data_IF_995543545138
#
_entry.id   IF_995543545138
#
_cell.length_a   1.000
_cell.length_b   1.000
_cell.length_c   1.000
_cell.angle_alpha   90.00
_cell.angle_beta   90.00
_cell.angle_gamma   90.00
#
_symmetry.space_group_name_H-M   'P 1'
#
loop_
_entity.id
_entity.type
_entity.pdbx_description
1 polymer ?
#
# COMPACT_ATOMS: atom_id res chain seq x y z
N UNK A 1 -9.56 -20.13 -14.80
CA UNK A 1 -9.52 -21.18 -15.67
C UNK A 1 -8.08 -22.04 -16.22
N UNK A 2 -7.33 -23.11 -15.75
CA UNK A 2 -6.02 -23.00 -15.58
C UNK A 2 -5.18 -23.15 -16.46
N UNK A 3 -4.14 -22.31 -16.79
CA UNK A 3 -3.58 -21.80 -17.91
C UNK A 3 -3.02 -23.46 -18.46
N UNK A 4 -2.88 -23.25 -19.90
CA UNK A 4 -1.61 -24.29 -20.75
C UNK A 4 -0.85 -24.43 -20.16
N UNK A 5 0.07 -25.36 -20.01
CA UNK A 5 1.54 -25.82 -20.24
C UNK A 5 1.93 -26.48 -21.98
N UNK A 6 2.77 -25.63 -22.06
CA UNK A 6 3.32 -26.16 -23.75
C UNK A 6 4.53 -26.97 -23.28
N UNK A 7 4.31 -28.30 -24.27
CA UNK A 7 5.28 -29.31 -24.07
C UNK A 7 5.92 -29.38 -25.66
N UNK A 8 7.44 -28.86 -25.76
CA UNK A 8 7.97 -28.76 -26.98
C UNK A 8 8.80 -30.03 -26.91
N UNK A 9 8.24 -30.86 -28.18
CA UNK A 9 9.48 -32.45 -28.03
C UNK A 9 10.48 -32.01 -29.09
N UNK A 10 11.41 -32.44 -29.15
CA UNK A 10 12.34 -32.21 -30.41
C UNK A 10 12.02 -33.59 -30.83
N UNK A 11 11.23 -34.60 -30.64
CA UNK A 11 11.19 -36.19 -31.20
C UNK A 11 9.61 -36.26 -31.28
N UNK A 12 9.17 -37.01 -32.13
CA UNK A 12 7.66 -37.57 -32.16
C UNK A 12 7.81 -38.36 -30.77
N UNK A 13 8.88 -39.27 -30.70
CA UNK A 13 8.78 -39.91 -29.73
C UNK A 13 8.26 -39.70 -28.35
N UNK A 14 9.12 -38.33 -28.23
CA UNK A 14 8.56 -37.45 -26.45
C UNK A 14 7.16 -37.02 -26.58
N UNK A 15 6.75 -36.59 -27.99
CA UNK A 15 5.23 -36.12 -28.08
C UNK A 15 4.14 -37.13 -27.86
N UNK A 16 4.78 -38.04 -27.89
CA UNK A 16 4.10 -39.39 -27.92
C UNK A 16 4.16 -39.84 -26.28
N UNK A 17 5.04 -40.30 -26.12
CA UNK A 17 5.29 -40.25 -24.63
C UNK A 17 4.60 -39.42 -24.02
N UNK A 18 4.82 -38.12 -23.51
CA UNK A 18 4.50 -36.93 -23.11
C UNK A 18 2.58 -36.86 -23.33
N UNK A 19 2.28 -37.47 -24.36
CA UNK A 19 0.50 -37.48 -24.46
C UNK A 19 -0.21 -38.61 -23.90
N UNK A 20 0.67 -39.84 -24.29
CA UNK A 20 0.55 -41.04 -23.19
C UNK A 20 0.44 -40.90 -21.69
N UNK A 21 1.32 -40.06 -20.72
CA UNK A 21 1.61 -39.73 -19.85
C UNK A 21 0.52 -38.97 -19.21
N UNK A 22 0.39 -37.88 -19.79
CA UNK A 22 -0.78 -36.81 -19.27
C UNK A 22 -2.12 -37.05 -19.50
N UNK A 23 -2.63 -38.30 -20.06
CA UNK A 23 -3.75 -39.21 -19.90
C UNK A 23 -3.91 -39.83 -18.32
N UNK A 24 -2.72 -40.10 -17.52
CA UNK A 24 -2.88 -40.36 -16.37
C UNK A 24 -2.71 -39.05 -15.53
N UNK A 25 -2.09 -38.02 -15.59
CA UNK A 25 -1.77 -36.76 -14.97
C UNK A 25 -2.49 -35.60 -14.92
N UNK A 26 -2.90 -35.57 -16.22
CA UNK A 26 -4.23 -34.77 -16.60
C UNK A 26 -4.16 -33.09 -16.66
N UNK A 27 -2.46 -32.96 -16.81
CA UNK A 27 -2.70 -31.40 -17.22
C UNK A 27 -2.73 -30.68 -18.39
N UNK A 28 -3.23 -29.48 -18.19
CA UNK A 28 -3.70 -28.65 -19.36
C UNK A 28 -2.79 -28.65 -20.17
N UNK A 29 -1.95 -29.55 -21.11
CA UNK A 29 -0.72 -29.73 -21.70
C UNK A 29 -1.40 -29.59 -23.41
N UNK A 30 -0.58 -28.60 -24.11
CA UNK A 30 -0.98 -28.44 -25.77
C UNK A 30 1.15 -29.35 -25.85
N UNK A 31 1.18 -30.14 -27.07
CA UNK A 31 2.33 -30.69 -27.24
C UNK A 31 2.30 -30.66 -28.46
N UNK A 32 3.16 -29.73 -28.65
CA UNK A 32 3.99 -29.36 -30.17
C UNK A 32 5.47 -29.91 -30.35
N UNK A 33 5.81 -30.42 -31.66
CA UNK A 33 6.88 -30.80 -32.21
C UNK A 33 7.95 -30.19 -32.91
N UNK A 34 9.04 -29.94 -32.45
CA UNK A 34 9.84 -28.86 -33.22
C UNK A 34 11.38 -28.96 -32.27
N UNK A 35 12.16 -28.92 -33.83
CA UNK A 35 13.30 -28.48 -33.26
C UNK A 35 14.23 -27.65 -32.84
N UNK A 36 15.44 -27.25 -32.16
CA UNK A 36 15.80 -26.08 -31.87
C UNK A 36 15.81 -25.07 -32.52
N UNK A 37 15.74 -25.11 -33.62
CA UNK A 37 15.86 -24.00 -34.53
C UNK A 37 14.11 -23.25 -34.94
N UNK A 38 13.57 -24.28 -34.37
CA UNK A 38 11.78 -24.26 -34.84
C UNK A 38 11.43 -23.44 -33.43
N UNK A 39 12.00 -23.84 -32.32
CA UNK A 39 11.97 -23.80 -31.07
C UNK A 39 11.33 -22.31 -30.39
N UNK A 40 11.80 -21.16 -30.96
CA UNK A 40 11.67 -20.15 -30.91
C UNK A 40 10.04 -19.67 -31.63
N UNK A 41 9.99 -19.85 -32.46
CA UNK A 41 9.22 -19.82 -33.35
C UNK A 41 7.69 -20.63 -33.27
N UNK A 42 7.86 -21.79 -32.59
CA UNK A 42 6.45 -22.47 -31.78
C UNK A 42 6.05 -21.57 -30.55
N UNK A 43 7.45 -20.96 -30.07
CA UNK A 43 6.63 -20.48 -28.48
C UNK A 43 6.11 -19.07 -28.96
N UNK A 44 6.64 -17.94 -29.48
CA UNK A 44 6.13 -17.03 -30.33
C UNK A 44 4.71 -17.47 -30.52
N UNK A 45 4.23 -18.30 -31.43
CA UNK A 45 2.86 -18.80 -31.67
C UNK A 45 2.19 -19.24 -30.36
N UNK A 46 3.04 -19.46 -29.60
CA UNK A 46 2.25 -20.06 -28.26
C UNK A 46 2.88 -18.51 -26.98
N UNK A 47 2.67 -17.70 -27.48
CA UNK A 47 3.22 -16.58 -26.67
C UNK A 47 2.27 -16.37 -25.12
N UNK A 48 0.97 -17.16 -25.05
CA UNK A 48 0.40 -16.49 -24.08
C UNK A 48 0.39 -17.92 -22.59
N UNK A 49 1.48 -18.46 -23.77
CA UNK A 49 1.90 -19.96 -22.32
C UNK A 49 3.19 -19.28 -21.39
N UNK A 50 3.22 -19.43 -19.90
CA UNK A 50 4.37 -18.94 -19.24
C UNK A 50 5.15 -20.00 -19.08
N UNK A 51 4.77 -21.27 -19.18
CA UNK A 51 5.43 -22.64 -18.99
C UNK A 51 5.52 -23.72 -19.90
N UNK A 52 7.14 -23.77 -19.90
CA UNK A 52 7.15 -24.96 -20.75
C UNK A 52 7.79 -25.95 -20.44
N UNK A 53 7.85 -27.04 -21.54
CA UNK A 53 8.45 -28.01 -21.03
C UNK A 53 9.38 -28.16 -22.20
N UNK A 54 10.49 -28.58 -22.24
CA UNK A 54 11.61 -29.29 -23.37
C UNK A 54 12.99 -29.82 -23.06
N UNK A 55 13.81 -30.35 -23.88
CA UNK A 55 14.70 -30.96 -23.75
C UNK A 55 15.93 -29.97 -24.78
N UNK A 56 17.05 -30.35 -23.79
CA UNK A 56 18.33 -29.89 -24.68
C UNK A 56 18.42 -28.50 -25.37
N UNK A 57 18.92 -28.32 -26.06
CA UNK A 57 19.37 -27.23 -27.61
C UNK A 57 17.55 -26.49 -27.43
N UNK A 58 16.23 -26.94 -27.57
CA UNK A 58 15.32 -26.98 -27.41
C UNK A 58 14.82 -26.00 -26.54
N UNK A 59 15.31 -26.51 -24.81
CA UNK A 59 14.88 -26.01 -23.87
C UNK A 59 16.19 -24.95 -23.96
N UNK A 60 17.37 -24.68 -23.83
CA UNK A 60 18.46 -23.97 -23.71
C UNK A 60 18.46 -22.71 -24.48
N UNK A 61 17.66 -22.88 -25.75
CA UNK A 61 17.20 -21.73 -26.95
C UNK A 61 15.89 -20.73 -26.00
N UNK A 62 15.05 -21.56 -24.97
CA UNK A 62 13.71 -21.00 -24.91
C UNK A 62 14.51 -20.44 -24.32
N UNK A 63 15.42 -20.58 -22.59
CA UNK A 63 15.63 -20.19 -21.65
C UNK A 63 16.28 -18.58 -21.46
N UNK A 64 16.97 -18.77 -23.00
CA UNK A 64 17.50 -17.51 -23.12
C UNK A 64 16.80 -16.15 -23.61
N UNK A 65 15.37 -16.74 -23.51
CA UNK A 65 14.57 -15.70 -23.69
C UNK A 65 14.09 -14.59 -22.30
N UNK A 66 14.30 -15.18 -21.30
CA UNK A 66 14.28 -15.02 -20.24
C UNK A 66 12.50 -14.98 -19.45
N UNK A 67 12.07 -14.62 -20.45
CA UNK A 67 10.22 -14.02 -20.11
C UNK A 67 9.43 -15.57 -19.75
N UNK A 68 10.26 -16.65 -20.15
CA UNK A 68 8.75 -17.91 -19.77
C UNK A 68 9.81 -18.75 -18.81
N UNK A 69 9.17 -19.27 -17.78
CA UNK A 69 9.35 -20.85 -16.92
C UNK A 69 9.56 -21.71 -18.07
N UNK A 70 10.93 -22.41 -17.52
CA UNK A 70 10.86 -23.71 -18.57
C UNK A 70 11.54 -24.94 -17.72
N UNK A 71 10.81 -25.96 -17.63
CA UNK A 71 11.10 -27.37 -17.38
C UNK A 71 11.70 -28.19 -18.24
N UNK A 72 13.08 -28.39 -18.05
CA UNK A 72 13.62 -29.34 -18.82
C UNK A 72 13.52 -30.81 -18.42
N UNK A 73 13.41 -31.57 -19.55
CA UNK A 73 13.48 -32.89 -19.31
C UNK A 73 15.13 -33.19 -19.65
N UNK A 74 15.32 -33.56 -18.26
CA UNK A 74 16.73 -34.36 -18.68
C UNK A 74 16.92 -35.91 -18.72
N UNK A 75 17.92 -36.27 -19.30
CA UNK A 75 17.92 -37.82 -19.26
C UNK A 75 18.54 -38.23 -17.82
N UNK A 76 17.36 -39.48 -17.84
CA UNK A 76 17.57 -40.34 -16.68
C UNK A 76 18.53 -41.36 -16.46
N UNK A 77 19.00 -41.98 -15.81
CA UNK A 77 20.07 -43.27 -15.85
C UNK A 77 19.22 -44.33 -16.65
N UNK A 78 18.05 -44.98 -16.76
CA UNK A 78 17.33 -45.54 -17.45
C UNK A 78 17.56 -44.96 -19.24
N UNK A 79 17.28 -44.09 -19.39
CA UNK A 79 17.41 -43.80 -21.14
C UNK A 79 18.58 -44.33 -21.26
N UNK A 80 19.61 -43.78 -20.34
CA UNK A 80 21.69 -44.42 -20.98
C UNK A 80 21.15 -45.69 -21.39
N UNK A 81 20.50 -46.23 -20.17
CA UNK A 81 20.49 -47.88 -20.34
C UNK A 81 19.81 -48.39 -21.64
N UNK A 82 18.48 -47.90 -21.99
CA UNK A 82 17.86 -48.19 -22.92
C UNK A 82 18.51 -48.25 -24.53
N UNK A 83 19.23 -47.04 -24.32
CA UNK A 83 19.74 -46.41 -25.45
C UNK A 83 21.41 -47.66 -25.78
N UNK A 84 22.25 -47.64 -24.83
CA UNK A 84 22.82 -48.27 -24.66
C UNK A 84 22.65 -49.70 -25.36
N UNK A 85 21.36 -50.59 -24.62
CA UNK A 85 21.02 -51.94 -25.09
C UNK A 85 20.49 -51.66 -26.44
N UNK A 86 20.03 -50.48 -27.47
CA UNK A 86 19.78 -50.32 -28.64
C UNK A 86 20.71 -50.81 -29.43
N UNK A 87 21.66 -49.94 -28.74
CA UNK A 87 23.31 -49.90 -29.40
C UNK A 87 23.89 -51.33 -29.29
N UNK A 88 23.72 -51.98 -28.67
CA UNK A 88 23.98 -53.52 -28.39
C UNK A 88 23.68 -54.53 -29.21
N UNK A 89 22.13 -54.33 -29.30
CA UNK A 89 21.28 -55.08 -30.54
C UNK A 89 21.80 -54.58 -31.87
N UNK A 90 22.78 -53.77 -31.99
CA UNK A 90 23.86 -53.37 -33.30
C UNK A 90 24.86 -54.18 -33.33
N UNK A 91 24.85 -55.11 -32.64
CA UNK A 91 26.41 -55.58 -32.02
C UNK A 91 27.64 -54.96 -31.56
N UNK A 92 27.67 -53.70 -31.06
CA UNK A 92 28.30 -52.88 -30.40
C UNK A 92 28.78 -53.32 -29.13
N UNK A 93 29.89 -53.95 -28.92
CA UNK A 93 30.54 -54.22 -27.48
C UNK A 93 31.15 -53.10 -26.96
N UNK A 94 31.53 -52.20 -27.59
CA UNK A 94 31.97 -50.65 -27.13
C UNK A 94 31.60 -49.36 -27.49
N UNK A 95 30.59 -48.83 -26.09
CA UNK A 95 30.09 -47.65 -26.52
C UNK A 95 30.46 -46.54 -25.76
N UNK A 96 30.10 -45.62 -26.93
CA UNK A 96 30.86 -44.03 -25.96
C UNK A 96 29.47 -43.42 -26.01
N UNK A 97 29.03 -43.32 -24.48
CA UNK A 97 28.08 -42.45 -24.32
C UNK A 97 28.08 -40.68 -23.69
N UNK A 98 28.30 -39.93 -25.26
CA UNK A 98 28.67 -38.99 -25.33
C UNK A 98 27.50 -38.06 -25.12
N UNK A 99 27.45 -36.53 -24.10
CA UNK A 99 25.85 -35.93 -23.94
C UNK A 99 26.70 -34.39 -23.63
N UNK A 100 25.63 -33.81 -24.00
CA UNK A 100 25.63 -32.06 -22.92
C UNK A 100 25.44 -31.87 -22.06
N UNK A 101 26.40 -31.33 -21.01
CA UNK A 101 26.18 -31.55 -19.67
C UNK A 101 24.80 -31.06 -18.68
N UNK A 102 24.14 -30.60 -19.94
CA UNK A 102 22.60 -29.90 -19.70
C UNK A 102 21.64 -31.09 -19.88
N UNK A 103 22.56 -32.44 -20.39
CA UNK A 103 21.75 -33.43 -20.48
C UNK A 103 22.00 -34.62 -19.15
N UNK A 104 22.92 -35.10 -19.08
CA UNK A 104 23.16 -35.58 -18.22
C UNK A 104 24.53 -34.72 -17.19
N UNK A 105 24.38 -34.61 -15.58
CA UNK A 105 25.22 -33.97 -14.57
C UNK A 105 27.07 -34.23 -15.32
N UNK A 106 27.41 -34.09 -14.76
CA UNK A 106 29.05 -33.81 -14.97
C UNK A 106 29.58 -35.15 -14.86
N UNK A 107 29.68 -35.95 -15.20
CA UNK A 107 29.85 -37.43 -15.59
C UNK A 107 30.78 -38.07 -16.24
N UNK A 108 31.97 -38.42 -15.79
CA UNK A 108 33.06 -39.47 -16.80
C UNK A 108 33.23 -40.73 -16.34
N UNK A 109 32.87 -41.65 -16.57
CA UNK A 109 32.12 -42.40 -16.02
C UNK A 109 32.83 -43.85 -16.89
N UNK A 110 33.17 -45.17 -16.92
CA UNK A 110 33.68 -46.31 -17.39
C UNK A 110 33.05 -47.29 -16.95
N UNK A 111 31.85 -48.14 -17.67
CA UNK A 111 31.43 -49.27 -16.81
C UNK A 111 31.11 -50.14 -17.61
N UNK A 112 31.23 -51.47 -17.28
CA UNK A 112 30.77 -52.51 -17.81
C UNK A 112 29.55 -53.32 -17.34
N UNK A 113 28.45 -53.67 -18.42
CA UNK A 113 27.55 -54.28 -18.45
C UNK A 113 27.24 -55.55 -19.47
N UNK A 114 28.10 -56.51 -18.39
CA UNK A 114 27.99 -58.04 -19.01
C UNK A 114 29.37 -58.01 -19.93
N UNK A 115 28.95 -58.01 -21.38
CA UNK A 115 29.86 -58.04 -22.41
C UNK A 115 30.31 -56.98 -22.72
N UNK A 116 29.53 -55.40 -22.20
CA UNK A 116 29.37 -53.86 -23.11
C UNK A 116 30.28 -53.20 -22.59
N UNK A 117 31.22 -52.88 -22.87
CA UNK A 117 32.22 -51.48 -22.10
C UNK A 117 31.64 -50.29 -22.93
N UNK A 118 31.03 -49.15 -21.60
CA UNK A 118 30.20 -48.43 -21.85
C UNK A 118 31.46 -46.83 -21.08
N UNK A 119 31.38 -45.79 -22.15
CA UNK A 119 32.19 -44.94 -22.00
C UNK A 119 31.41 -43.76 -21.54
N UNK A 120 31.03 -43.30 -20.58
CA UNK A 120 29.93 -41.81 -20.82
C UNK A 120 31.52 -40.73 -20.51
N UNK A 121 30.59 -39.61 -21.21
CA UNK A 121 31.61 -38.23 -21.16
C UNK A 121 30.23 -37.45 -21.22
N UNK A 122 30.74 -36.35 -20.23
CA UNK A 122 29.60 -34.87 -20.08
C UNK A 122 30.61 -33.95 -20.93
N UNK A 123 30.03 -33.15 -22.12
CA UNK A 123 30.83 -32.48 -22.83
C UNK A 123 30.04 -30.61 -22.65
N UNK A 124 30.35 -29.55 -22.32
CA UNK A 124 29.74 -28.37 -22.53
C UNK A 124 29.95 -27.39 -23.85
N UNK A 125 30.84 -27.92 -24.63
CA UNK A 125 30.49 -27.33 -25.93
C UNK A 125 30.82 -28.54 -27.16
N UNK A 126 30.19 -28.06 -28.45
CA UNK A 126 30.55 -29.45 -29.33
C UNK A 126 32.39 -29.21 -29.93
N UNK A 127 32.80 -28.65 -29.51
CA UNK A 127 34.42 -28.40 -30.08
C UNK A 127 35.01 -29.43 -28.46
N UNK A 128 34.30 -29.93 -27.83
CA UNK A 128 34.69 -30.64 -26.13
C UNK A 128 34.15 -32.04 -26.81
N UNK A 129 32.92 -32.29 -27.38
CA UNK A 129 32.09 -33.62 -27.77
C UNK A 129 32.79 -34.07 -29.07
N UNK A 130 33.37 -33.27 -30.09
CA UNK A 130 34.58 -33.63 -31.46
C UNK A 130 35.74 -34.37 -30.40
N UNK A 131 36.44 -33.59 -29.57
CA UNK A 131 37.06 -33.86 -28.96
C UNK A 131 37.18 -35.06 -28.03
N UNK A 132 36.08 -35.60 -27.40
CA UNK A 132 35.63 -36.93 -26.38
C UNK A 132 35.77 -38.02 -27.50
N UNK A 133 34.97 -37.28 -28.21
CA UNK A 133 34.15 -38.79 -29.50
C UNK A 133 35.84 -38.82 -30.20
N UNK A 134 37.04 -38.31 -30.54
CA UNK A 134 37.79 -38.38 -31.31
C UNK A 134 39.12 -39.26 -30.45
N UNK A 135 38.88 -38.92 -29.32
CA UNK A 135 39.67 -39.87 -28.06
C UNK A 135 38.90 -41.11 -27.75
N UNK A 136 38.10 -41.25 -27.57
CA UNK A 136 37.11 -42.36 -27.82
C UNK A 136 37.45 -43.92 -29.01
N UNK A 137 37.29 -42.77 -30.18
CA UNK A 137 37.56 -43.51 -31.53
C UNK A 137 38.66 -44.13 -31.11
N UNK A 138 39.92 -43.42 -30.69
CA UNK A 138 41.39 -44.10 -30.64
C UNK A 138 41.67 -45.04 -29.42
N UNK A 139 40.07 -45.63 -28.22
CA UNK A 139 40.20 -46.83 -27.90
C UNK A 139 39.39 -47.84 -28.16
N UNK A 140 39.34 -47.48 -29.20
CA UNK A 140 38.33 -48.24 -30.40
C UNK A 140 36.46 -48.49 -30.06
N UNK A 141 36.01 -47.72 -29.45
CA UNK A 141 34.46 -47.79 -29.90
C UNK A 141 34.59 -48.11 -30.86
N UNK A 142 32.98 -48.66 -30.73
CA UNK A 142 32.25 -49.19 -32.67
C UNK A 142 30.76 -48.55 -32.30
N UNK A 143 31.15 -47.42 -31.78
CA UNK A 143 29.58 -45.77 -32.16
C UNK A 143 29.64 -45.21 -30.54
N UNK A 144 28.59 -43.81 -31.17
CA UNK A 144 28.62 -43.12 -29.76
C UNK A 144 26.77 -43.17 -29.43
N UNK A 145 26.30 -43.31 -28.40
CA UNK A 145 25.16 -42.67 -28.29
C UNK A 145 24.94 -41.47 -27.52
N UNK A 146 24.18 -40.69 -28.13
CA UNK A 146 24.41 -39.21 -27.84
C UNK A 146 22.75 -38.20 -28.12
N UNK A 147 22.56 -37.05 -28.02
CA UNK A 147 21.66 -36.37 -28.30
C UNK A 147 21.74 -35.94 -29.73
N UNK A 148 21.07 -35.64 -30.46
CA UNK A 148 21.14 -34.97 -32.13
C UNK A 148 22.19 -34.24 -32.57
N UNK A 149 23.16 -33.54 -31.56
CA UNK A 149 24.03 -32.39 -32.44
C UNK A 149 25.28 -33.47 -32.04
N UNK A 150 25.33 -34.28 -31.06
CA UNK A 150 26.22 -35.27 -30.74
C UNK A 150 26.54 -36.41 -31.94
N UNK A 151 25.21 -37.15 -32.24
CA UNK A 151 25.47 -38.12 -33.30
C UNK A 151 25.57 -37.83 -34.34
N UNK A 152 25.44 -36.60 -35.23
CA UNK A 152 25.68 -35.37 -36.20
C UNK A 152 27.08 -35.54 -36.39
N UNK A 153 27.59 -35.02 -34.88
CA UNK A 153 29.38 -35.00 -34.65
C UNK A 153 30.10 -36.11 -35.20
N UNK A 154 29.49 -36.81 -34.26
CA UNK A 154 30.06 -38.46 -34.08
C UNK A 154 29.94 -39.06 -36.04
N UNK A 155 28.81 -39.04 -37.20
CA UNK A 155 28.76 -38.92 -38.25
C UNK A 155 29.58 -38.28 -38.69
N UNK A 156 29.84 -37.40 -38.48
CA UNK A 156 31.28 -36.69 -38.99
C UNK A 156 32.67 -36.74 -39.00
N UNK A 157 32.35 -37.84 -37.94
CA UNK A 157 34.16 -38.66 -37.69
C UNK A 157 33.82 -39.71 -38.05
N UNK A 158 33.22 -40.40 -38.35
CA UNK A 158 33.14 -41.46 -39.32
C UNK A 158 32.39 -42.65 -38.50
N UNK A 159 32.13 -42.55 -37.16
CA UNK A 159 31.30 -43.53 -36.64
C UNK A 159 29.66 -43.49 -36.45
N UNK A 160 29.12 -44.24 -36.21
CA UNK A 160 27.87 -44.38 -36.34
C UNK A 160 27.39 -44.15 -34.55
N UNK A 161 25.99 -43.42 -35.06
CA UNK A 161 25.74 -42.80 -33.95
C UNK A 161 24.21 -43.55 -33.15
N UNK A 162 24.07 -43.81 -31.75
CA UNK A 162 22.59 -44.04 -32.09
C UNK A 162 21.83 -43.37 -30.70
N UNK A 163 20.76 -42.85 -31.16
CA UNK A 163 20.00 -41.66 -30.50
C UNK A 163 20.08 -41.68 -29.15
N UNK A 164 20.40 -40.82 -28.22
CA UNK A 164 19.41 -41.14 -26.42
C UNK A 164 18.52 -40.33 -26.49
N UNK A 165 17.67 -40.34 -26.87
CA UNK A 165 16.45 -40.41 -26.34
C UNK A 165 15.80 -40.57 -24.51
N UNK A 166 14.82 -40.04 -24.83
CA UNK A 166 14.07 -39.71 -23.15
C UNK A 166 12.63 -40.25 -23.37
N UNK A 167 12.65 -41.28 -22.12
CA UNK A 167 11.40 -42.49 -22.35
C UNK A 167 10.95 -41.95 -21.01
N UNK A 168 9.54 -42.76 -21.05
CA UNK A 168 8.95 -42.45 -20.02
C UNK A 168 8.85 -41.75 -18.81
N UNK A 169 9.75 -42.32 -17.91
CA UNK A 169 9.91 -41.99 -16.54
C UNK A 169 10.97 -40.59 -16.39
N UNK A 170 11.73 -39.93 -17.36
CA UNK A 170 11.73 -38.84 -17.75
C UNK A 170 11.02 -37.60 -18.25
N UNK A 171 9.83 -38.36 -19.21
CA UNK A 171 9.32 -37.16 -19.86
C UNK A 171 8.34 -36.84 -18.26
N UNK A 172 7.72 -38.00 -17.47
CA UNK A 172 6.74 -38.13 -16.16
C UNK A 172 7.27 -37.21 -15.08
N UNK A 173 8.38 -37.25 -15.05
CA UNK A 173 9.15 -36.16 -13.67
C UNK A 173 9.04 -34.89 -14.55
N UNK A 174 8.92 -34.69 -15.30
CA UNK A 174 8.99 -33.00 -16.07
C UNK A 174 7.59 -32.96 -16.14
N UNK A 175 6.61 -33.66 -16.13
CA UNK A 175 5.62 -32.99 -16.43
C UNK A 175 5.05 -33.03 -14.93
N UNK A 176 5.47 -34.15 -13.75
CA UNK A 176 5.01 -33.47 -12.06
C UNK A 176 5.50 -32.36 -11.84
N UNK A 177 6.57 -31.75 -12.54
CA UNK A 177 7.39 -30.62 -11.76
C UNK A 177 6.64 -29.46 -12.17
N UNK A 178 6.06 -29.75 -13.77
CA UNK A 178 5.89 -28.54 -14.56
C UNK A 178 4.26 -28.94 -13.61
N UNK A 179 3.56 -29.62 -13.40
CA UNK A 179 2.53 -29.09 -12.71
C UNK A 179 2.23 -28.49 -11.58
N UNK A 180 3.48 -28.54 -10.22
CA UNK A 180 3.76 -27.91 -9.16
C UNK A 180 4.36 -27.02 -9.52
N UNK A 181 4.84 -26.49 -10.42
CA UNK A 181 4.67 -25.34 -10.68
C UNK A 181 3.77 -24.41 -11.10
N UNK A 182 2.72 -24.71 -11.77
CA UNK A 182 1.79 -23.92 -11.94
C UNK A 182 0.52 -24.31 -11.02
N UNK A 183 0.66 -24.99 -10.24
CA UNK A 183 -0.26 -24.67 -9.04
C UNK A 183 0.19 -23.87 -8.13
N UNK A 184 1.39 -23.69 -7.77
CA UNK A 184 2.17 -22.70 -7.43
C UNK A 184 2.35 -21.54 -7.60
N UNK A 185 2.03 -21.29 -9.17
CA UNK A 185 2.24 -19.82 -9.67
C UNK A 185 0.34 -19.24 -9.88
N UNK A 186 -0.61 -20.60 -10.01
CA UNK A 186 -2.09 -20.18 -9.34
C UNK A 186 -2.32 -19.83 -7.76
N UNK A 187 -1.51 -19.98 -7.71
CA UNK A 187 -1.76 -20.01 -5.48
C UNK A 187 -1.34 -18.73 -5.54
N UNK A 188 -0.11 -18.09 -5.78
CA UNK A 188 0.39 -17.04 -5.62
C UNK A 188 -0.68 -16.16 -6.64
N UNK A 189 -0.87 -16.06 -7.79
CA UNK A 189 -2.07 -15.42 -8.22
C UNK A 189 -3.41 -14.93 -7.80
N UNK A 190 -3.74 -15.98 -7.33
CA UNK A 190 -5.44 -16.00 -6.49
C UNK A 190 -4.45 -15.27 -5.06
N UNK A 191 -3.84 -15.12 -4.76
CA UNK A 191 -3.45 -14.25 -2.90
C UNK A 191 -3.26 -12.85 -3.57
N UNK A 192 -2.20 -12.63 -4.56
CA UNK A 192 -2.25 -11.35 -5.68
C UNK A 192 -3.50 -11.03 -5.77
N UNK A 193 -4.32 -11.51 -6.49
CA UNK A 193 -5.75 -10.96 -6.54
C UNK A 193 -6.61 -10.35 -5.55
N UNK A 194 -6.62 -11.30 -4.36
CA UNK A 194 -6.96 -11.41 -2.91
C UNK A 194 -6.56 -10.13 -2.42
N UNK A 195 -5.40 -9.91 -2.39
CA UNK A 195 -4.66 -8.86 -1.68
C UNK A 195 -4.92 -7.51 -2.99
N UNK A 196 -5.27 -7.36 -4.31
CA UNK A 196 -5.85 -6.16 -4.94
C UNK A 196 -6.91 -5.87 -4.56
N UNK A 197 -7.98 -6.81 -4.14
CA UNK A 197 -9.17 -6.50 -3.68
C UNK A 197 -9.29 -6.18 -2.30
N UNK A 198 -8.74 -6.83 -1.62
CA UNK A 198 -8.30 -5.88 -0.24
C UNK A 198 -7.82 -4.52 0.11
N UNK A 199 -6.96 -4.01 -0.84
CA UNK A 199 -6.15 -3.10 -0.70
C UNK A 199 -7.77 -1.74 -1.41
N UNK A 200 -8.40 -2.19 -2.54
CA UNK A 200 -9.42 -1.51 -3.29
C UNK A 200 -10.85 -1.24 -2.24
N UNK A 201 -10.50 -2.25 -1.39
CA UNK A 201 -11.53 -1.81 0.04
C UNK A 201 -11.33 -1.15 1.07
N UNK A 202 -9.92 -1.36 1.06
CA UNK A 202 -9.49 -0.35 2.27
C UNK A 202 -9.40 1.32 1.54
N UNK A 203 -9.12 1.11 -0.15
CA UNK A 203 -8.91 2.40 -0.74
C UNK A 203 -10.31 3.02 -0.72
N UNK A 204 -11.14 2.36 -0.81
CA UNK A 204 -12.84 2.54 -0.91
C UNK A 204 -12.71 3.64 0.67
N UNK A 205 -12.57 2.67 1.62
CA UNK A 205 -12.95 3.22 3.07
C UNK A 205 -12.74 4.27 3.37
N UNK A 206 -11.17 4.69 3.12
CA UNK A 206 -10.45 5.71 2.83
C UNK A 206 -11.31 6.81 2.66
N UNK A 207 -11.46 6.72 1.07
CA UNK A 207 -11.76 7.83 0.51
C UNK A 207 -13.22 8.17 0.73
N UNK A 208 -14.32 7.25 1.68
CA UNK A 208 -15.43 7.76 2.27
C UNK A 208 -15.10 8.78 3.72
N UNK A 209 -14.56 8.34 4.30
CA UNK A 209 -14.08 8.94 5.36
C UNK A 209 -13.02 9.84 5.05
N UNK A 210 -12.79 10.11 4.04
CA UNK A 210 -11.47 11.67 3.95
C UNK A 210 -12.99 12.51 3.71
N UNK A 211 -14.27 12.27 2.60
CA UNK A 211 -15.26 12.83 2.21
C UNK A 211 -15.88 13.45 3.66
N UNK A 212 -16.35 12.77 4.51
CA UNK A 212 -16.57 13.13 5.85
C UNK A 212 -15.71 13.39 6.99
N UNK A 213 -14.34 13.65 6.41
CA UNK A 213 -13.58 14.85 7.36
C UNK A 213 -13.32 16.28 7.04
N UNK A 214 -13.60 15.90 5.61
CA UNK A 214 -13.65 17.34 5.16
C UNK A 214 -14.72 18.13 5.00
N UNK A 215 -16.28 17.48 5.02
CA UNK A 215 -17.25 18.18 5.15
C UNK A 215 -16.87 18.11 7.21
N UNK A 216 -16.40 17.64 8.06
CA UNK A 216 -16.50 17.82 9.16
C UNK A 216 -15.35 19.12 9.77
N UNK A 217 -14.82 19.48 9.11
CA UNK A 217 -13.47 20.46 8.73
C UNK A 217 -14.15 21.73 8.34
N UNK A 218 -14.78 21.48 7.50
CA UNK A 218 -15.99 22.95 6.72
C UNK A 218 -16.47 23.58 7.77
N UNK A 219 -17.29 22.69 8.40
CA UNK A 219 -18.33 22.91 9.52
C UNK A 219 -17.72 23.20 10.74
N UNK A 220 -16.52 22.86 11.39
CA UNK A 220 -16.07 23.29 12.01
C UNK A 220 -15.23 24.70 11.78
N UNK A 221 -14.87 24.79 10.55
CA UNK A 221 -14.46 26.31 9.97
C UNK A 221 -15.31 27.34 10.14
N UNK A 222 -16.73 26.99 9.37
CA UNK A 222 -17.66 28.05 9.78
C UNK A 222 -18.24 28.34 11.09
N UNK A 223 -18.51 27.44 11.99
CA UNK A 223 -18.33 27.56 13.09
C UNK A 223 -17.47 28.59 13.95
N UNK A 224 -16.26 28.55 13.68
CA UNK A 224 -14.89 29.49 13.97
C UNK A 224 -15.22 30.43 13.73
N UNK A 225 -15.56 30.67 12.26
CA UNK A 225 -15.56 32.56 11.77
C UNK A 225 -17.09 32.65 12.15
N UNK A 226 -17.91 32.23 13.17
CA UNK A 226 -19.41 32.79 13.12
C UNK A 226 -18.83 33.07 15.08
N UNK A 227 -18.35 32.28 15.55
CA UNK A 227 -17.67 32.43 16.98
C UNK A 227 -16.82 33.38 17.01
N UNK A 228 -15.83 33.90 16.09
CA UNK A 228 -15.13 35.16 16.13
C UNK A 228 -16.39 36.53 15.84
N UNK A 229 -17.62 36.34 14.70
CA UNK A 229 -18.18 37.62 14.99
C UNK A 229 -19.12 37.79 16.13
N UNK A 230 -19.72 36.77 16.51
CA UNK A 230 -20.03 36.76 18.66
C UNK A 230 -19.53 37.33 18.88
N UNK A 231 -18.07 36.83 18.90
CA UNK A 231 -17.24 37.57 20.03
C UNK A 231 -16.44 39.18 19.96
N UNK A 232 -17.06 39.43 18.59
CA UNK A 232 -16.54 40.79 18.30
C UNK A 232 -17.71 41.40 18.51
N UNK A 233 -18.54 40.95 18.52
CA UNK A 233 -19.95 41.84 18.68
C UNK A 233 -20.12 41.95 20.75
N UNK A 234 -19.69 40.70 21.21
CA UNK A 234 -19.95 40.89 22.17
C UNK A 234 -18.88 41.75 22.93
N UNK A 235 -17.52 42.03 22.34
CA UNK A 235 -16.73 43.04 22.82
C UNK A 235 -17.16 44.30 22.61
N UNK A 236 -18.49 44.55 21.73
CA UNK A 236 -18.23 45.61 21.28
C UNK A 236 -19.68 45.93 22.57
N UNK A 237 -20.56 45.29 23.13
CA UNK A 237 -21.64 45.79 24.07
C UNK A 237 -21.07 45.50 24.98
N UNK A 238 -19.60 44.70 25.59
CA UNK A 238 -19.14 44.89 26.76
C UNK A 238 -18.58 46.49 26.79
N UNK A 239 -17.81 47.15 25.97
CA UNK A 239 -17.33 48.52 25.60
C UNK A 239 -19.01 49.52 26.06
N UNK A 240 -19.69 49.10 25.26
CA UNK A 240 -21.05 50.21 25.56
C UNK A 240 -21.31 49.70 27.08
N UNK A 241 -21.74 49.18 27.64
CA UNK A 241 -21.74 48.71 28.77
C UNK A 241 -20.82 49.55 29.57
N UNK A 242 -19.67 48.92 29.31
CA UNK A 242 -18.58 49.91 30.52
C UNK A 242 -18.47 51.05 30.65
N UNK A 243 -19.05 52.18 28.74
CA UNK A 243 -19.50 53.38 29.13
C UNK A 243 -20.43 53.91 29.72
N UNK A 244 -21.81 53.22 29.62
CA UNK A 244 -22.84 53.32 30.40
C UNK A 244 -22.90 53.55 32.01
N UNK A 245 -21.77 52.38 32.44
CA UNK A 245 -21.38 52.56 33.94
C UNK A 245 -20.74 53.77 34.00
N UNK A 246 -19.68 53.71 33.95
CA UNK A 246 -18.94 54.94 34.39
C UNK A 246 -20.22 56.72 33.94
N UNK A 247 -20.81 56.63 32.80
CA UNK A 247 -21.83 57.97 33.06
C UNK A 247 -22.32 57.45 34.07
N UNK A 248 -23.25 56.28 34.40
CA UNK A 248 -24.22 56.46 35.46
C UNK A 248 -23.86 57.04 36.68
N UNK A 249 -22.28 56.68 37.20
CA UNK A 249 -21.32 56.77 38.31
C UNK A 249 -21.32 58.23 38.36
N UNK A 250 -20.88 59.08 36.80
CA UNK A 250 -20.75 60.32 37.27
C UNK A 250 -22.48 60.98 37.62
N UNK A 251 -23.62 60.48 37.25
CA UNK A 251 -25.00 61.08 37.72
C UNK A 251 -24.69 60.84 38.97
N UNK A 252 -24.56 59.72 39.64
CA UNK A 252 -24.70 59.36 41.05
C UNK A 252 -23.79 60.16 41.93
N UNK A 253 -22.43 61.06 41.49
CA UNK A 253 -21.55 61.95 42.07
C UNK A 253 -22.63 63.20 42.20
N UNK A 254 -23.04 63.62 40.71
CA UNK A 254 -24.09 64.64 41.00
C UNK A 254 -25.38 64.59 42.15
N UNK A 255 -25.66 63.13 42.28
CA UNK A 255 -26.96 63.44 43.20
C UNK A 255 -26.51 63.03 44.72
N UNK A 256 -25.11 62.19 45.06
CA UNK A 256 -24.86 62.56 45.88
C UNK A 256 -24.59 64.61 46.74
N UNK A 257 -23.73 65.16 45.83
CA UNK A 257 -23.52 66.62 45.78
C UNK A 257 -24.80 67.80 45.62
N UNK A 258 -25.89 67.13 44.96
CA UNK A 258 -27.62 67.81 45.66
C UNK A 258 -27.94 66.94 46.89
N UNK A 259 -27.70 66.39 47.47
CA UNK A 259 -28.05 65.68 48.74
C UNK A 259 -27.04 66.12 49.47
N UNK A 260 -25.66 66.53 49.56
CA UNK A 260 -24.78 66.94 50.54
C UNK A 260 -25.41 68.48 50.61
N UNK A 261 -26.17 68.96 49.56
CA UNK A 261 -25.85 70.68 49.33
C UNK A 261 -27.42 70.88 50.03
N UNK A 262 -28.47 70.30 50.26
CA UNK A 262 -29.64 69.80 50.00
C UNK A 262 -29.62 70.00 51.78
N UNK A 263 -28.81 68.90 52.34
CA UNK A 263 -28.58 68.79 53.79
C UNK A 263 -28.14 70.10 54.42
N UNK A 264 -27.66 70.41 53.93
CA UNK A 264 -26.46 71.96 54.21
C UNK A 264 -27.44 73.08 53.94
N UNK A 265 -28.34 73.26 53.34
CA UNK A 265 -29.78 73.88 53.36
C UNK A 265 -30.71 73.91 54.38
N UNK A 266 -31.49 72.46 54.76
CA UNK A 266 -32.17 72.05 55.76
C UNK A 266 -31.57 72.27 56.60
N UNK A 267 -30.00 72.24 57.03
CA UNK A 267 -29.54 72.86 58.56
C UNK A 267 -29.68 74.23 58.87
N UNK A 268 -29.32 75.14 57.86
CA UNK A 268 -29.10 76.46 57.89
C UNK A 268 -30.69 76.91 58.20
N UNK A 269 -31.56 75.91 57.34
CA UNK A 269 -33.15 76.78 58.10
C UNK A 269 -33.99 76.41 59.36
N UNK A 270 -33.43 74.83 59.45
CA UNK A 270 -33.29 74.26 61.08
C UNK A 270 -32.59 75.40 62.02
N UNK A 271 -31.57 76.12 61.76
CA UNK A 271 -31.24 76.78 62.54
C UNK A 271 -31.92 78.49 62.64
N UNK A 272 -32.29 79.00 61.88
CA UNK A 272 -33.25 79.83 61.51
C UNK A 272 -34.48 79.52 61.81
N UNK A 273 -34.85 78.98 61.98
CA UNK A 273 -36.41 78.44 62.83
C UNK A 273 -36.36 78.07 64.17
N UNK A 274 -35.30 78.02 64.33
CA UNK A 274 -34.58 77.93 65.89
C UNK A 274 -34.71 78.98 66.62
N UNK A 275 -34.40 80.17 65.93
CA UNK A 275 -33.70 81.54 65.98
C UNK A 275 -34.96 82.09 65.94
N UNK A 276 -35.75 82.09 65.51
CA UNK A 276 -37.27 82.86 65.24
C UNK A 276 -38.09 82.06 66.03
N UNK A 277 -37.87 81.56 66.94
CA UNK A 277 -38.49 81.22 68.02
C UNK A 277 -39.37 80.36 68.04
N UNK A 278 -41.21 80.85 68.32
CA UNK A 278 -42.42 80.29 68.61
C UNK A 278 -42.78 80.05 66.84
N UNK A 279 -42.59 81.63 66.28
CA UNK A 279 -42.39 81.94 65.23
C UNK A 279 -42.28 80.49 64.02
N UNK A 280 -41.04 79.60 64.64
CA UNK A 280 -40.68 79.35 63.57
C UNK A 280 -41.23 77.89 63.38
N UNK A 281 -41.19 77.49 64.60
CA UNK A 281 -41.59 76.00 65.28
C UNK A 281 -42.05 74.94 63.43
N UNK A 282 -43.11 75.68 62.86
CA UNK A 282 -43.85 75.20 61.05
C UNK A 282 -42.46 74.78 60.43
N UNK A 283 -42.09 75.86 60.50
CA UNK A 283 -40.83 75.36 59.72
C UNK A 283 -39.17 75.04 59.59
N UNK A 284 -39.52 74.67 61.55
CA UNK A 284 -38.32 73.46 61.90
C UNK A 284 -38.65 72.28 61.74
N UNK A 285 -39.94 72.11 61.19
CA UNK A 285 -40.76 70.66 61.34
C UNK A 285 -40.02 70.61 59.17
N UNK A 286 -40.34 71.29 58.94
CA UNK A 286 -40.74 71.14 57.58
C UNK A 286 -38.43 70.81 57.33
N UNK A 287 -38.10 71.95 57.77
CA UNK A 287 -36.36 71.69 57.38
C UNK A 287 -35.61 70.60 57.96
N UNK A 288 -36.22 69.64 59.08
CA UNK A 288 -35.91 68.34 60.16
C UNK A 288 -36.28 67.42 58.79
N UNK A 289 -37.34 67.81 58.00
CA UNK A 289 -38.31 66.60 57.44
C UNK A 289 -37.04 66.57 56.05
N UNK A 290 -36.68 67.66 55.60
CA UNK A 290 -35.81 68.22 54.13
C UNK A 290 -34.49 67.52 54.60
N UNK A 291 -33.88 67.52 55.61
CA UNK A 291 -32.28 66.89 56.29
C UNK A 291 -32.62 65.25 55.67
N UNK A 292 -33.76 65.14 56.57
CA UNK A 292 -33.93 63.23 56.62
C UNK A 292 -34.03 62.78 55.09
N UNK A 293 -34.76 63.22 54.45
CA UNK A 293 -34.99 63.32 52.66
C UNK A 293 -33.39 63.09 52.03
N UNK A 294 -32.89 64.46 52.36
CA UNK A 294 -31.89 64.16 51.94
C UNK A 294 -30.45 62.90 52.10
N UNK A 295 -30.31 62.80 53.63
CA UNK A 295 -29.45 61.95 54.30
C UNK A 295 -29.97 60.32 53.54
N UNK A 296 -31.44 60.45 52.86
CA UNK A 296 -31.89 59.02 52.71
C UNK A 296 -31.47 59.34 50.91
N UNK A 297 -31.23 60.04 50.51
CA UNK A 297 -30.92 60.48 48.85
C UNK A 297 -29.41 59.74 49.23
N UNK A 298 -28.28 60.54 50.07
CA UNK A 298 -27.26 60.36 50.11
C UNK A 298 -26.88 58.37 50.26
N UNK A 299 -27.81 58.59 50.94
CA UNK A 299 -27.94 56.65 51.67
C UNK A 299 -28.33 55.57 50.50
N UNK A 300 -29.24 56.12 49.53
CA UNK A 300 -29.38 55.06 48.31
C UNK A 300 -28.93 55.66 47.41
N UNK A 301 -27.86 56.64 47.22
CA UNK A 301 -26.98 56.82 45.97
C UNK A 301 -25.87 56.10 46.39
N UNK A 302 -25.33 55.71 48.02
CA UNK A 302 -24.32 55.38 48.09
C UNK A 302 -24.73 53.35 47.73
N UNK A 303 -26.27 53.16 47.88
CA UNK A 303 -26.38 51.31 47.94
C UNK A 303 -26.03 51.37 46.55
N UNK A 304 -26.99 52.32 45.82
CA UNK A 304 -26.32 52.19 43.64
C UNK A 304 -24.84 51.98 43.26
N UNK A 305 -23.90 52.84 44.46
CA UNK A 305 -22.81 53.17 43.48
C UNK A 305 -21.95 51.49 44.21
N UNK A 306 -22.37 50.49 45.18
CA UNK A 306 -22.18 49.78 45.56
C UNK A 306 -22.22 48.42 44.50
N UNK A 307 -23.50 48.76 43.86
CA UNK A 307 -24.04 47.83 42.88
C UNK A 307 -23.69 48.20 41.67
N UNK A 308 -23.21 49.36 41.02
CA UNK A 308 -22.63 49.87 39.88
C UNK A 308 -20.91 49.48 39.71
N UNK A 309 -20.38 49.31 41.08
CA UNK A 309 -18.96 48.90 41.33
C UNK A 309 -19.25 47.51 40.88
N UNK A 310 -20.17 46.20 41.25
CA UNK A 310 -20.29 44.94 41.11
C UNK A 310 -20.74 44.89 39.24
N UNK A 311 -20.93 45.75 39.01
CA UNK A 311 -22.11 45.11 37.76
C UNK A 311 -20.60 45.83 36.81
N UNK A 312 -19.55 46.69 36.92
CA UNK A 312 -18.53 47.36 36.34
C UNK A 312 -17.47 45.90 36.40
N UNK A 313 -17.36 45.10 37.54
CA UNK A 313 -16.56 44.01 37.40
C UNK A 313 -17.03 43.17 36.72
N UNK A 314 -18.21 42.76 36.70
CA UNK A 314 -19.40 41.85 35.73
C UNK A 314 -18.93 42.32 34.16
N UNK A 315 -18.94 43.24 33.94
CA UNK A 315 -18.11 43.68 32.56
C UNK A 315 -16.92 43.60 32.25
N UNK A 316 -15.88 43.76 33.31
CA UNK A 316 -14.55 43.64 33.05
C UNK A 316 -14.42 42.11 32.56
N UNK A 317 -15.19 41.32 33.58
CA UNK A 317 -15.06 39.79 33.17
C UNK A 317 -15.35 39.15 31.77
N UNK A 318 -16.93 39.68 31.51
CA UNK A 318 -17.26 39.50 29.86
C UNK A 318 -16.06 39.79 29.39
N UNK A 319 -15.82 41.36 29.01
CA UNK A 319 -14.56 41.73 28.52
C UNK A 319 -13.14 40.89 28.39
N UNK A 320 -12.85 40.17 29.70
CA UNK A 320 -11.54 39.53 29.66
C UNK A 320 -11.96 37.82 29.08
N UNK A 321 -13.22 37.32 29.14
CA UNK A 321 -13.75 36.01 28.59
C UNK A 321 -13.86 36.40 27.03
N UNK A 322 -14.15 37.44 26.56
CA UNK A 322 -13.88 37.81 25.19
C UNK A 322 -12.51 37.76 24.23
N UNK A 323 -11.96 38.33 25.03
CA UNK A 323 -10.59 38.29 24.70
C UNK A 323 -9.99 36.48 24.85
N UNK A 324 -9.71 36.08 25.53
CA UNK A 324 -9.88 34.62 25.73
C UNK A 324 -10.38 34.03 24.75
N UNK A 325 -11.49 33.93 24.13
CA UNK A 325 -12.61 33.44 23.28
C UNK A 325 -11.78 33.60 21.98
N UNK A 326 -11.49 34.93 22.06
CA UNK A 326 -10.81 35.20 20.76
C UNK A 326 -9.43 34.66 19.94
N UNK A 327 -8.57 34.55 21.37
CA UNK A 327 -7.14 33.74 21.25
C UNK A 327 -7.52 32.54 20.55
N UNK A 328 -8.56 31.46 21.44
CA UNK A 328 -8.71 30.04 20.90
C UNK A 328 -9.29 29.95 20.01
N UNK A 329 -10.23 30.97 19.22
CA UNK A 329 -10.59 31.01 18.18
C UNK A 329 -9.61 31.17 16.68
N UNK A 330 -9.13 31.50 16.88
CA UNK A 330 -7.65 31.90 16.68
C UNK A 330 -6.72 30.95 15.88
N UNK A 331 -6.40 30.47 17.50
CA UNK A 331 -5.71 29.31 17.19
C UNK A 331 -6.58 27.69 16.54
N UNK A 332 -7.81 27.55 16.95
CA UNK A 332 -8.42 26.54 15.80
C UNK A 332 -8.48 27.05 14.49
N UNK A 333 -8.74 28.03 14.02
CA UNK A 333 -8.44 28.79 12.78
C UNK A 333 -7.25 27.80 12.07
N UNK A 334 -6.31 28.05 12.69
CA UNK A 334 -4.82 27.46 12.50
C UNK A 334 -4.98 26.36 12.34
N UNK A 335 -5.57 25.36 13.54
CA UNK A 335 -5.10 23.88 13.51
C UNK A 335 -6.12 23.49 12.13
N UNK A 336 -7.33 24.03 12.16
CA UNK A 336 -8.37 24.00 10.59
C UNK A 336 -7.53 23.85 9.39
N UNK A 337 -6.64 24.83 9.02
CA UNK A 337 -6.13 25.13 7.73
C UNK A 337 -5.13 23.93 8.13
N UNK A 338 -4.26 23.33 8.99
CA UNK A 338 -3.28 22.36 9.04
C UNK A 338 -4.00 20.82 8.70
N UNK A 339 -5.21 20.84 9.52
CA UNK A 339 -6.06 19.51 8.99
C UNK A 339 -6.24 19.40 7.59
N UNK A 340 -6.85 20.52 6.96
CA UNK A 340 -7.31 20.58 6.00
C UNK A 340 -6.07 20.44 5.02
N UNK A 341 -5.27 20.67 4.97
CA UNK A 341 -3.57 20.66 4.08
C UNK A 341 -3.59 18.36 4.30
N UNK A 342 -3.23 18.21 5.64
CA UNK A 342 -3.04 16.73 5.95
C UNK A 342 -4.43 15.88 4.94
N UNK A 343 -5.61 16.14 5.02
CA UNK A 343 -6.90 15.38 4.45
C UNK A 343 -6.33 15.12 2.62
N UNK A 344 -5.84 16.55 2.07
CA UNK A 344 -5.65 17.14 0.96
C UNK A 344 -4.46 15.83 0.68
N UNK A 345 -3.58 15.56 1.22
CA UNK A 345 -2.36 14.54 1.25
C UNK A 345 -2.80 13.31 1.49
N UNK A 346 -3.99 13.02 2.54
CA UNK A 346 -4.57 11.64 2.47
C UNK A 346 -5.73 11.42 0.85
N UNK A 347 -6.13 12.30 0.54
CA UNK A 347 -6.74 12.05 -0.71
C UNK A 347 -5.64 12.21 -1.76
N UNK A 348 -4.78 12.15 -1.99
CA UNK A 348 -3.54 11.86 -3.21
C UNK A 348 -3.37 10.16 -2.78
N UNK A 349 -3.01 9.82 -1.58
CA UNK A 349 -2.27 8.56 -1.05
C UNK A 349 -3.64 7.54 -1.73
N UNK A 350 -5.40 7.91 -1.01
CA UNK A 350 -6.33 7.24 -1.78
C UNK A 350 -6.37 7.12 -2.82
N UNK A 351 -6.15 8.07 -3.76
CA UNK A 351 -6.05 7.61 -5.51
C UNK A 351 -5.43 6.67 -5.70
N UNK A 352 -3.75 6.99 -5.41
CA UNK A 352 -2.69 6.25 -5.65
C UNK A 352 -3.06 4.75 -5.54
N UNK A 353 -3.26 4.56 -4.30
CA UNK A 353 -3.59 2.99 -3.55
C UNK A 353 -4.86 2.73 -4.69
N UNK A 354 -5.86 3.01 -5.36
CA UNK A 354 -6.68 2.81 -6.08
C UNK A 354 -6.37 2.77 -7.36
N UNK A 355 -5.41 3.37 -7.65
CA UNK A 355 -4.71 3.44 -9.60
C UNK A 355 -3.74 1.73 -8.79
N UNK A 356 -3.12 1.70 -7.98
CA UNK A 356 -2.57 0.64 -7.91
C UNK A 356 -3.16 -0.69 -7.68
N UNK A 357 -4.31 -0.65 -6.84
CA UNK A 357 -4.78 -1.92 -7.48
C UNK A 357 -5.25 -2.50 -8.57
N UNK A 358 -5.64 -1.18 -9.19
CA UNK A 358 -6.40 -1.60 -11.02
C UNK A 358 -5.71 -1.73 -11.81
N UNK A 359 -4.21 -1.84 -11.04
CA UNK A 359 -3.10 -1.94 -12.54
C UNK A 359 -2.27 -4.04 -11.74
N UNK A 360 -2.60 -3.73 -10.79
CA UNK A 360 -2.45 -5.29 -10.22
C UNK A 360 -3.18 -6.07 -10.46
N UNK A 361 -4.84 -5.77 -10.57
CA UNK A 361 -5.87 -6.84 -11.44
C UNK A 361 -5.48 -6.93 -13.09
N UNK A 362 -5.32 -6.06 -13.59
CA UNK A 362 -4.54 -6.25 -15.26
C UNK A 362 -3.24 -7.12 -15.15
N UNK A 363 -2.22 -7.53 -14.54
CA UNK A 363 -1.40 -8.16 -14.85
C UNK A 363 -1.64 -9.79 -14.48
#
# INVERSE_FOLDING_TARGET
>A
MIEPILLLAPSKHIADIARQVNDEIRLNLVVEVGNSQQALDIVQAHSAIALIISRGASAEAIKKLGQKTVVEITASPTDVLLSVNRAAAKDWKKIGVVTRTNILDDLAQEFQLSEIEVFLRSCPTDADVKAAITTLAGQGIEGIVGDNAVVKIAETCGLPGEFLDSGRAAVKKALVEAGKIQQAQEADRQREHERAEQINAYARDIQSALEQAVAAVQQVSAGSQQLAATSQETAAIAKTASNDVNNTARILEVIRHVAQQTNLLGLNAAIEAARAGESGRGFSVVANEVRKLAEESNRSAGNIDQLLTAFRDSVNRVSANVGQTTIITREQSSAIQEIAQKLEGLRTVGQALLSLAATGLRK
#
